data_IF_640296478376
#
_entry.id   IF_640296478376
#
_cell.length_a   1.000
_cell.length_b   1.000
_cell.length_c   1.000
_cell.angle_alpha   90.00
_cell.angle_beta   90.00
_cell.angle_gamma   90.00
#
_symmetry.space_group_name_H-M   'P 1'
#
loop_
_entity.id
_entity.type
_entity.pdbx_description
1 polymer ?
#
# COMPACT_ATOMS: atom_id res chain seq x y z
N UNK A 1 -11.93 4.04 18.75
CA UNK A 1 -10.71 5.16 19.55
C UNK A 1 -9.96 6.05 19.20
N UNK A 2 -9.55 5.48 17.73
CA UNK A 2 -8.67 6.59 16.78
C UNK A 2 -9.98 7.86 16.51
N UNK A 3 -11.72 7.38 16.08
CA UNK A 3 -12.23 8.85 15.85
C UNK A 3 -12.90 9.45 17.89
N UNK A 4 -13.08 8.82 18.01
CA UNK A 4 -13.42 9.43 19.65
C UNK A 4 -12.30 10.13 20.03
N UNK A 5 -11.21 10.16 19.70
CA UNK A 5 -9.79 10.23 20.50
C UNK A 5 -9.17 11.26 19.65
N UNK A 6 -9.92 11.70 18.18
CA UNK A 6 -8.86 12.22 17.35
C UNK A 6 -7.82 12.11 16.67
N UNK A 7 -7.17 10.98 16.88
CA UNK A 7 -6.44 9.98 16.14
C UNK A 7 -6.34 9.34 15.04
N UNK A 8 -5.52 8.60 14.12
CA UNK A 8 -5.30 8.06 12.84
C UNK A 8 -5.32 6.93 13.05
N UNK A 9 -5.59 6.13 12.04
CA UNK A 9 -5.22 4.12 11.60
C UNK A 9 -3.86 4.12 10.99
N UNK A 10 -3.43 3.12 11.92
CA UNK A 10 -1.50 3.09 11.34
C UNK A 10 -1.44 1.56 10.81
N UNK A 11 -1.72 0.78 9.72
CA UNK A 11 -1.82 -0.57 9.52
C UNK A 11 -0.99 -1.23 8.67
N UNK A 12 -0.26 -2.27 8.38
CA UNK A 12 0.12 -2.90 7.65
C UNK A 12 -1.07 -3.43 6.93
N UNK A 13 -1.43 -3.53 4.93
CA UNK A 13 -2.22 -3.72 4.84
C UNK A 13 -1.64 -4.27 3.53
N UNK A 14 -2.01 -5.22 2.63
CA UNK A 14 -1.55 -5.86 1.36
C UNK A 14 -0.28 -6.27 1.30
N UNK A 15 0.18 -6.64 2.17
CA UNK A 15 2.20 -6.07 2.18
C UNK A 15 2.44 -7.53 1.45
N UNK A 16 1.79 -8.43 1.24
CA UNK A 16 2.33 -10.26 1.58
C UNK A 16 1.43 -10.96 0.11
N UNK A 17 2.03 -11.18 -0.51
CA UNK A 17 1.13 -12.63 -1.17
C UNK A 17 0.58 -13.73 -0.29
N UNK A 18 1.02 -13.87 0.92
CA UNK A 18 0.84 -14.63 1.20
C UNK A 18 -0.84 -14.55 2.37
N UNK A 19 -0.38 -12.70 3.08
CA UNK A 19 -1.54 -12.06 3.43
C UNK A 19 -2.41 -12.27 2.48
N UNK A 20 -2.98 -11.87 1.32
CA UNK A 20 -4.13 -11.94 0.28
C UNK A 20 -4.58 -12.80 0.16
N UNK A 21 -3.78 -14.26 -0.14
CA UNK A 21 -4.45 -15.74 -0.37
C UNK A 21 -4.55 -16.49 0.75
N UNK A 22 -4.38 -15.67 2.40
CA UNK A 22 -5.23 -15.74 3.57
C UNK A 22 -6.08 -15.35 3.80
N UNK A 23 -6.26 -14.09 3.33
CA UNK A 23 -7.89 -13.18 3.27
C UNK A 23 -8.67 -13.72 2.29
N UNK A 24 -8.48 -13.80 1.19
CA UNK A 24 -9.34 -15.07 0.25
C UNK A 24 -9.66 -16.02 0.51
N UNK A 25 -8.84 -16.92 1.09
CA UNK A 25 -9.35 -18.37 1.99
C UNK A 25 -10.15 -18.00 3.51
N UNK A 26 -9.50 -17.29 3.89
CA UNK A 26 -10.85 -17.24 4.94
C UNK A 26 -11.70 -16.53 4.91
N UNK A 27 -11.98 -15.15 3.89
CA UNK A 27 -12.96 -14.10 4.21
C UNK A 27 -13.81 -13.71 2.78
N UNK A 28 -13.01 -14.47 1.64
CA UNK A 28 -13.77 -14.62 0.28
C UNK A 28 -13.18 -13.65 -0.13
N UNK A 29 -12.23 -12.26 0.29
CA UNK A 29 -12.09 -10.70 -0.82
C UNK A 29 -10.82 -10.36 -0.14
N UNK A 30 -10.50 -9.32 -0.35
CA UNK A 30 -8.77 -9.04 -0.76
C UNK A 30 -8.92 -8.44 1.06
N UNK A 31 -7.43 -7.84 1.20
CA UNK A 31 -7.48 -7.38 2.59
C UNK A 31 -8.16 -6.01 2.37
N UNK A 32 -8.08 -5.28 1.03
CA UNK A 32 -8.69 -4.02 1.12
C UNK A 32 -10.00 -4.14 1.37
N UNK A 33 -10.77 -4.99 1.03
CA UNK A 33 -12.30 -5.00 1.05
C UNK A 33 -12.92 -5.93 2.27
N UNK A 34 -11.91 -6.51 3.05
CA UNK A 34 -12.30 -6.92 4.39
C UNK A 34 -12.34 -5.85 5.41
N UNK A 35 -11.35 -4.42 4.81
CA UNK A 35 -11.00 -3.57 5.93
C UNK A 35 -12.15 -2.71 4.97
N UNK A 36 -12.78 -2.75 3.98
CA UNK A 36 -14.60 -2.26 3.83
C UNK A 36 -15.48 -2.75 4.39
N UNK A 37 -15.37 -3.89 4.26
CA UNK A 37 -16.76 -4.76 4.58
C UNK A 37 -17.02 -4.56 6.20
N UNK A 38 -16.27 -4.33 7.28
CA UNK A 38 -15.60 -4.28 8.48
C UNK A 38 -15.83 -2.87 8.79
N UNK A 39 -15.89 -1.74 8.01
CA UNK A 39 -16.90 -0.54 8.29
C UNK A 39 -15.25 0.38 8.64
N UNK A 40 -14.12 -0.10 8.17
CA UNK A 40 -12.37 0.36 8.31
C UNK A 40 -12.37 1.26 7.73
N UNK A 41 -12.64 0.97 5.81
CA UNK A 41 -12.24 2.23 5.39
C UNK A 41 -13.53 3.50 5.23
N UNK A 42 -14.45 3.20 5.85
CA UNK A 42 -15.40 4.02 6.01
C UNK A 42 -15.54 5.12 7.61
N UNK A 43 -14.02 4.49 8.49
CA UNK A 43 -14.46 5.64 8.91
C UNK A 43 -13.81 7.17 8.82
N UNK A 44 -14.30 7.95 9.80
CA UNK A 44 -14.26 9.08 10.13
C UNK A 44 -12.70 9.53 10.10
N UNK A 45 -11.90 8.70 10.73
CA UNK A 45 -10.15 8.53 11.25
C UNK A 45 -10.03 8.47 9.52
N UNK A 46 -8.39 9.48 9.60
CA UNK A 46 -7.12 9.00 8.85
C UNK A 46 -6.87 7.64 8.87
N UNK A 47 -6.39 7.30 7.95
CA UNK A 47 -5.76 6.03 7.46
C UNK A 47 -4.48 5.98 6.87
N UNK A 48 -4.09 5.46 7.14
CA UNK A 48 -2.04 5.64 6.83
C UNK A 48 -1.77 3.16 6.50
N UNK A 49 -2.08 2.88 5.20
CA UNK A 49 -2.16 2.32 4.34
C UNK A 49 -0.72 1.40 4.18
N UNK A 50 -0.17 1.13 4.90
CA UNK A 50 1.45 0.82 4.84
C UNK A 50 1.87 -0.50 3.84
N UNK A 51 2.53 -0.13 2.84
CA UNK A 51 3.55 -1.07 1.95
C UNK A 51 1.92 -1.23 0.39
N UNK A 52 0.78 -1.52 0.85
CA UNK A 52 -0.43 -2.09 0.12
C UNK A 52 0.18 -2.51 -1.42
N UNK A 53 0.85 -3.24 -1.39
CA UNK A 53 1.94 -4.03 -2.52
C UNK A 53 0.94 -4.86 -3.38
N UNK A 54 -0.32 -5.56 -2.81
CA UNK A 54 -1.36 -6.48 -2.82
C UNK A 54 -2.54 -6.25 -2.56
N UNK A 55 -2.79 -4.25 -3.06
CA UNK A 55 -3.80 -3.53 -3.50
C UNK A 55 -4.30 -3.73 -4.62
N UNK A 56 -5.18 -4.21 -5.24
CA UNK A 56 -5.98 -4.07 -6.78
C UNK A 56 -6.22 -2.95 -7.10
N UNK A 57 -6.45 -2.58 -8.75
CA UNK A 57 -6.77 -1.63 -8.90
C UNK A 57 -7.98 -1.22 -8.75
N UNK A 58 -9.26 -2.43 -8.49
CA UNK A 58 -10.38 -2.71 -7.95
C UNK A 58 -10.27 -2.26 -6.45
N UNK A 59 -9.48 -2.55 -5.58
CA UNK A 59 -9.85 -1.91 -3.86
C UNK A 59 -8.92 -0.66 -3.79
N UNK A 60 -7.85 -0.02 -4.91
CA UNK A 60 -7.78 1.15 -4.84
C UNK A 60 -9.15 2.23 -4.85
N UNK A 61 -10.29 1.72 -6.00
CA UNK A 61 -11.77 2.25 -6.31
C UNK A 61 -12.15 2.41 -4.52
N UNK A 62 -11.57 1.78 -3.86
CA UNK A 62 -12.56 1.52 -2.28
C UNK A 62 -12.00 3.00 -1.54
N UNK A 63 -10.82 3.37 -1.74
CA UNK A 63 -10.12 4.46 -1.19
C UNK A 63 -10.51 5.81 -1.30
N UNK A 64 -10.43 6.25 -0.22
CA UNK A 64 -10.80 8.00 -0.31
C UNK A 64 -9.76 8.46 -0.04
N UNK A 65 -9.34 9.48 -1.08
CA UNK A 65 -8.38 10.45 -1.15
C UNK A 65 -8.06 11.23 -0.28
N UNK A 66 -9.09 11.73 0.52
CA UNK A 66 -9.43 12.75 1.08
C UNK A 66 -8.66 12.41 2.88
N UNK A 67 -9.23 10.90 2.96
CA UNK A 67 -8.86 10.01 3.96
C UNK A 67 -7.88 9.01 4.44
N UNK A 68 -7.33 8.58 3.37
CA UNK A 68 -6.79 7.32 2.92
C UNK A 68 -4.97 7.78 2.16
N UNK A 69 -4.12 7.50 2.89
CA UNK A 69 -2.89 7.54 2.41
C UNK A 69 -2.60 6.13 2.23
N UNK A 70 -1.56 6.24 1.61
CA UNK A 70 -0.33 4.70 1.06
C UNK A 70 0.66 5.19 1.61
N UNK A 71 1.19 4.37 2.69
CA UNK A 71 3.01 4.34 2.80
C UNK A 71 3.19 3.72 1.88
N UNK A 72 4.48 4.08 1.18
CA UNK A 72 5.21 3.52 0.65
C UNK A 72 6.65 3.34 1.52
N UNK A 73 7.29 1.90 0.99
CA UNK A 73 8.68 1.77 1.84
C UNK A 73 9.32 0.66 0.57
N UNK A 74 10.05 1.43 -0.14
CA UNK A 74 10.53 0.94 -1.70
C UNK A 74 11.37 -0.36 -1.11
N UNK A 75 12.56 0.35 -0.45
CA UNK A 75 14.06 -0.57 -0.05
C UNK A 75 13.22 -1.88 0.49
N UNK A 76 12.11 -1.96 1.73
CA UNK A 76 11.74 -3.11 2.32
C UNK A 76 11.11 -4.16 1.03
N UNK A 77 10.23 -3.14 0.15
CA UNK A 77 9.39 -4.00 -0.71
C UNK A 77 10.24 -4.63 -2.12
N UNK A 78 11.53 -4.12 -2.15
CA UNK A 78 12.42 -4.41 -3.02
C UNK A 78 13.08 -5.88 -2.62
N UNK A 79 13.42 -5.57 -1.15
CA UNK A 79 13.99 -6.69 -0.54
C UNK A 79 13.51 -7.90 -0.38
N UNK A 80 12.13 -7.86 -0.45
CA UNK A 80 11.11 -9.02 -0.99
C UNK A 80 10.36 -9.15 -1.89
N UNK A 81 10.74 -8.19 -3.22
CA UNK A 81 10.78 -8.87 -4.64
C UNK A 81 9.12 -7.88 -5.01
N UNK A 82 8.65 -7.69 -4.49
CA UNK A 82 7.57 -6.52 -4.43
C UNK A 82 6.96 -4.95 -5.03
N UNK A 83 7.65 -4.53 -5.85
CA UNK A 83 7.35 -3.20 -5.76
C UNK A 83 6.46 -2.59 -6.05
N UNK A 84 6.00 -1.69 -5.26
CA UNK A 84 4.37 -1.28 -5.36
C UNK A 84 4.23 -0.15 -6.69
N UNK A 85 3.23 -0.25 -6.92
CA UNK A 85 2.51 0.24 -8.36
C UNK A 85 2.10 1.92 -7.87
N UNK A 86 2.84 2.39 -7.17
CA UNK A 86 2.69 3.98 -6.68
C UNK A 86 2.22 4.92 -7.96
N UNK A 87 3.05 5.10 -9.33
CA UNK A 87 2.04 5.54 -10.06
C UNK A 87 0.23 5.39 -10.54
N UNK A 88 0.01 4.18 -10.18
CA UNK A 88 -1.31 3.87 -10.43
C UNK A 88 -2.02 4.68 -8.98
N UNK A 89 -1.39 4.36 -7.57
CA UNK A 89 -1.76 4.90 -7.00
C UNK A 89 -1.96 6.70 -6.92
N UNK A 90 -1.00 7.85 -7.35
CA UNK A 90 -1.26 9.04 -7.81
C UNK A 90 -1.77 9.10 -8.84
N UNK A 91 -2.14 8.55 -9.66
CA UNK A 91 -3.02 8.20 -10.39
C UNK A 91 -4.34 8.77 -10.38
N UNK A 92 -4.39 7.67 -9.19
CA UNK A 92 -5.87 7.62 -8.51
C UNK A 92 -6.20 8.47 -7.40
N UNK A 93 -5.36 9.70 -7.37
CA UNK A 93 -5.32 10.92 -6.59
C UNK A 93 -5.58 10.91 -5.00
N UNK A 94 -4.43 9.18 -4.76
CA UNK A 94 -3.80 9.44 -3.73
C UNK A 94 -2.80 10.10 -2.74
N UNK A 95 -2.92 10.22 -1.91
CA UNK A 95 -1.78 10.59 -1.44
C UNK A 95 -0.41 9.41 -0.65
N UNK A 96 0.89 9.70 -1.04
CA UNK A 96 1.53 8.49 -1.12
C UNK A 96 2.80 9.15 -0.22
N UNK A 97 2.81 8.63 1.39
CA UNK A 97 3.25 8.72 2.41
C UNK A 97 4.58 8.18 2.50
N UNK A 98 6.20 8.71 2.34
CA UNK A 98 7.44 8.01 2.31
C UNK A 98 7.62 7.48 3.46
N UNK A 99 8.38 5.93 3.75
CA UNK A 99 8.73 5.31 5.20
C UNK A 99 10.32 4.44 5.00
N UNK A 100 10.94 4.55 5.62
CA UNK A 100 12.04 3.49 5.12
C UNK A 100 11.61 1.96 6.18
N UNK A 101 10.47 2.06 6.37
CA UNK A 101 9.97 0.51 7.55
C UNK A 101 11.40 0.08 8.61
N UNK A 102 11.53 -1.04 9.01
CA UNK A 102 12.56 -1.31 9.70
C UNK A 102 13.95 -1.71 9.39
N UNK A 103 14.73 -1.31 10.32
CA UNK A 103 15.99 -1.81 10.15
C UNK A 103 16.48 -2.99 9.79
N UNK A 104 15.29 -4.00 9.76
CA UNK A 104 15.37 -5.45 9.29
C UNK A 104 15.26 -6.33 8.07
N UNK A 105 14.73 -4.95 7.26
CA UNK A 105 14.21 -4.45 6.07
C UNK A 105 14.32 -3.69 4.82
N UNK A 106 15.37 -2.84 5.79
CA UNK A 106 15.98 -1.59 5.46
C UNK A 106 16.99 -1.36 6.32
N UNK A 107 17.74 -2.12 5.85
CA UNK A 107 20.06 -1.29 6.79
C UNK A 107 20.39 0.26 7.04
N UNK A 108 19.68 1.15 6.07
CA UNK A 108 19.72 1.97 6.03
C UNK A 108 19.16 3.30 7.20
N UNK A 109 17.64 2.92 7.54
CA UNK A 109 16.50 3.65 7.95
C UNK A 109 16.92 4.86 7.22
N UNK A 110 17.32 5.41 5.90
CA UNK A 110 17.31 6.67 5.52
C UNK A 110 16.32 7.47 4.29
N UNK A 111 15.35 7.99 4.95
CA UNK A 111 14.23 8.10 3.84
C UNK A 111 14.69 9.43 2.42
N UNK A 112 15.71 10.01 2.79
CA UNK A 112 16.38 10.92 1.87
C UNK A 112 16.84 9.76 0.62
N UNK A 113 17.32 8.73 0.85
CA UNK A 113 17.86 7.31 0.06
C UNK A 113 16.77 6.46 -0.03
N UNK A 114 15.60 6.45 0.15
CA UNK A 114 14.05 6.31 -0.34
C UNK A 114 13.93 7.07 -1.25
N UNK A 115 13.96 8.20 -0.82
CA UNK A 115 13.35 9.38 -2.08
C UNK A 115 14.08 9.02 -3.64
N UNK A 116 15.15 8.82 -3.29
CA UNK A 116 16.47 8.78 -4.19
C UNK A 116 15.74 7.72 -5.05
N UNK A 117 15.23 6.61 -4.23
CA UNK A 117 15.66 5.24 -5.14
C UNK A 117 13.92 5.53 -6.06
N UNK A 118 13.01 6.24 -5.97
CA UNK A 118 11.99 6.30 -6.21
C UNK A 118 12.26 7.72 -7.56
N UNK A 119 12.95 8.54 -7.67
CA UNK A 119 13.35 9.66 -8.33
C UNK A 119 13.09 9.78 -9.88
N UNK A 120 13.03 8.30 -10.71
CA UNK A 120 13.49 7.91 -11.84
C UNK A 120 11.85 7.05 -12.06
N UNK A 121 11.22 6.71 -11.02
CA UNK A 121 10.38 5.66 -11.16
C UNK A 121 9.03 6.79 -12.04
N UNK A 122 8.86 7.85 -11.67
CA UNK A 122 7.60 8.53 -12.55
C UNK A 122 8.03 8.53 -13.73
N UNK A 123 9.35 8.70 -14.56
CA UNK A 123 9.57 9.10 -15.69
C UNK A 123 10.29 8.07 -16.72
N UNK A 124 10.48 7.34 -16.22
CA UNK A 124 10.93 5.79 -16.88
C UNK A 124 9.99 4.26 -16.97
N UNK A 125 9.18 4.69 -16.90
CA UNK A 125 7.68 3.74 -16.84
C UNK A 125 8.74 2.38 -15.45
N UNK A 126 7.44 1.68 -15.09
CA UNK A 126 7.54 0.37 -14.57
C UNK A 126 7.51 -0.69 -15.19
N UNK A 127 8.73 -1.09 -15.45
CA UNK A 127 8.83 -2.60 -15.99
C UNK A 127 8.16 -3.30 -15.35
N UNK A 128 6.93 -4.13 -15.39
CA UNK A 128 6.51 -5.41 -14.66
C UNK A 128 6.38 -6.57 -15.23
N UNK A 129 6.63 -7.54 -14.59
CA UNK A 129 6.40 -9.28 -15.10
C UNK A 129 4.98 -8.85 -15.60
N UNK A 130 5.03 -10.47 -16.95
CA UNK A 130 3.52 -10.68 -16.94
C UNK A 130 2.59 -10.95 -15.41
N UNK A 131 2.90 -11.68 -14.80
CA UNK A 131 2.43 -12.07 -13.68
C UNK A 131 1.60 -11.03 -12.65
N UNK A 132 2.90 -10.23 -12.54
CA UNK A 132 2.55 -8.89 -12.17
C UNK A 132 1.21 -7.72 -12.43
N UNK A 133 1.49 -7.95 -13.87
CA UNK A 133 0.51 -7.15 -14.33
C UNK A 133 -0.90 -7.54 -14.59
N UNK A 134 -1.17 -9.37 -14.17
CA UNK A 134 -2.25 -10.07 -14.32
C UNK A 134 -2.78 -9.98 -12.97
N UNK A 135 -2.19 -9.73 -11.79
CA UNK A 135 -2.39 -9.24 -10.56
C UNK A 135 -3.10 -7.78 -10.65
N UNK A 136 -2.25 -7.48 -10.99
CA UNK A 136 -2.71 -6.15 -10.86
C UNK A 136 -4.39 -5.38 -11.67
N UNK A 137 -4.17 -5.63 -13.04
CA UNK A 137 -5.56 -5.76 -13.32
C UNK A 137 -6.79 -6.37 -12.84
N UNK A 138 -6.50 -7.70 -11.85
CA UNK A 138 -7.82 -8.49 -10.95
C UNK A 138 -8.42 -7.35 -9.99
#
# INVERSE_FOLDING_TARGET
AAEREGGAIHAHVGQSLEELERCVERHGCTPAQFLQRNGVLDAEARLLLVHSMFVTSRDIKLLSPQRHYLGLCPSSAIQFGFPCDFPAWHQAGLKICLGSDAACSNDSMNVQQEMRSLAGGAVFGVHTSPDARTFIAT
#
